data_IF_976844077033
#
_entry.id   IF_976844077033
#
_cell.length_a   1.000
_cell.length_b   1.000
_cell.length_c   1.000
_cell.angle_alpha   90.00
_cell.angle_beta   90.00
_cell.angle_gamma   90.00
#
_symmetry.space_group_name_H-M   'P 1'
#
loop_
_entity.id
_entity.type
_entity.pdbx_description
1 polymer ?
#
# COMPACT_ATOMS: atom_id res chain seq x y z
N UNK A 1 13.98 9.36 -52.17
CA UNK A 1 12.98 8.70 -52.18
C UNK A 1 12.34 7.61 -52.17
N UNK A 2 12.66 7.25 -50.61
CA UNK A 2 11.93 6.05 -50.44
C UNK A 2 11.27 6.11 -48.86
N UNK A 3 10.24 6.46 -49.21
CA UNK A 3 9.65 6.44 -47.43
C UNK A 3 9.15 4.70 -47.15
N UNK A 4 10.12 4.11 -46.66
CA UNK A 4 9.46 2.97 -46.26
C UNK A 4 8.96 3.34 -44.78
N UNK A 5 6.97 3.19 -44.42
CA UNK A 5 6.47 3.36 -43.92
C UNK A 5 6.63 2.29 -42.61
N UNK A 6 7.70 2.74 -41.99
CA UNK A 6 8.10 2.37 -40.71
C UNK A 6 6.68 2.07 -39.21
N UNK A 7 5.73 1.11 -40.44
CA UNK A 7 4.36 1.22 -39.07
C UNK A 7 4.83 1.32 -37.79
N UNK A 8 5.18 2.05 -37.01
CA UNK A 8 5.29 2.75 -35.39
C UNK A 8 4.29 1.80 -34.77
N UNK A 9 3.33 1.02 -35.13
CA UNK A 9 2.69 -0.27 -34.26
C UNK A 9 3.50 -1.67 -33.91
N UNK A 10 4.83 -1.92 -34.95
CA UNK A 10 5.69 -2.64 -35.22
C UNK A 10 7.21 -2.66 -34.32
N UNK A 11 7.31 -1.61 -34.03
CA UNK A 11 8.25 -1.67 -32.91
C UNK A 11 8.60 -1.96 -31.65
N UNK A 12 9.68 -2.95 -31.70
CA UNK A 12 9.55 -4.00 -30.10
C UNK A 12 8.78 -3.06 -28.92
N UNK A 13 9.17 -1.92 -28.61
CA UNK A 13 8.41 -1.10 -27.42
C UNK A 13 7.38 -0.93 -27.19
N UNK A 14 6.67 -0.82 -28.44
CA UNK A 14 5.01 -1.15 -28.74
C UNK A 14 4.70 -2.65 -28.01
N UNK A 15 5.23 -3.40 -28.48
CA UNK A 15 4.77 -5.01 -28.24
C UNK A 15 5.23 -5.34 -27.14
N UNK A 16 6.25 -5.01 -26.17
CA UNK A 16 6.51 -5.05 -24.70
C UNK A 16 5.61 -4.53 -23.69
N UNK A 17 4.62 -3.25 -23.88
CA UNK A 17 3.37 -3.43 -24.11
C UNK A 17 1.86 -4.28 -23.71
N UNK A 18 2.73 -4.80 -22.91
CA UNK A 18 1.73 -6.91 -22.67
C UNK A 18 0.27 -6.06 -21.77
N UNK A 19 -0.72 -5.08 -22.53
CA UNK A 19 -2.05 -5.26 -22.59
C UNK A 19 -2.88 -6.00 -21.23
N UNK A 20 -2.52 -7.02 -21.48
CA UNK A 20 -3.19 -8.49 -21.08
C UNK A 20 -2.71 -8.51 -19.70
N UNK A 21 -1.71 -8.59 -19.28
CA UNK A 21 -1.08 -8.48 -17.96
C UNK A 21 -1.55 -7.11 -17.20
N UNK A 22 -1.62 -6.20 -17.49
CA UNK A 22 -2.06 -4.42 -16.96
C UNK A 22 -3.48 -4.95 -16.75
N UNK A 23 -4.29 -5.35 -17.89
CA UNK A 23 -6.03 -5.94 -17.72
C UNK A 23 -5.98 -6.69 -16.88
N UNK A 24 -5.51 -8.11 -16.44
CA UNK A 24 -5.42 -9.14 -15.45
C UNK A 24 -5.64 -8.75 -14.07
N UNK A 25 -4.08 -7.57 -13.91
CA UNK A 25 -3.83 -7.31 -12.41
C UNK A 25 -4.83 -6.44 -12.06
N UNK A 26 -5.42 -5.34 -13.04
CA UNK A 26 -6.28 -4.61 -12.62
C UNK A 26 -7.87 -4.76 -12.23
N UNK A 27 -8.49 -6.05 -13.07
CA UNK A 27 -9.54 -6.66 -12.53
C UNK A 27 -9.23 -7.39 -11.45
N UNK A 28 -8.48 -8.14 -11.32
CA UNK A 28 -7.67 -8.59 -9.52
C UNK A 28 -7.76 -7.83 -8.47
N UNK A 29 -7.11 -7.04 -8.91
CA UNK A 29 -6.68 -5.80 -7.92
C UNK A 29 -8.75 -4.80 -7.23
N UNK A 30 -9.28 -4.62 -8.44
CA UNK A 30 -10.41 -4.34 -8.77
C UNK A 30 -11.73 -4.98 -7.66
N UNK A 31 -11.47 -6.43 -7.99
CA UNK A 31 -12.61 -7.72 -7.32
C UNK A 31 -11.99 -7.40 -5.98
N UNK A 32 -10.79 -7.58 -5.08
CA UNK A 32 -10.26 -7.86 -3.85
C UNK A 32 -10.46 -6.32 -3.14
N UNK A 33 -10.09 -5.43 -3.92
CA UNK A 33 -10.88 -3.81 -3.42
C UNK A 33 -12.26 -3.63 -2.75
N UNK A 34 -13.22 -4.02 -4.29
CA UNK A 34 -14.60 -4.76 -3.81
C UNK A 34 -15.30 -5.37 -2.89
N UNK A 35 -14.36 -6.32 -2.37
CA UNK A 35 -14.35 -7.36 -1.27
C UNK A 35 -14.11 -6.68 0.14
N UNK A 36 -13.11 -6.14 0.32
CA UNK A 36 -12.58 -5.10 1.15
C UNK A 36 -13.50 -4.31 2.09
N UNK A 37 -13.53 -3.49 0.52
CA UNK A 37 -14.79 -2.28 1.03
C UNK A 37 -16.40 -3.18 1.67
N UNK A 38 -16.92 -4.15 0.60
CA UNK A 38 -18.09 -4.87 1.13
C UNK A 38 -17.83 -4.89 2.69
N UNK A 39 -16.63 -5.87 3.41
CA UNK A 39 -16.58 -6.31 4.43
C UNK A 39 -16.68 -5.22 5.41
N UNK A 40 -16.19 -3.73 5.10
CA UNK A 40 -16.31 -3.04 5.88
C UNK A 40 -17.60 -2.51 5.96
N UNK A 41 -17.87 -2.02 5.07
CA UNK A 41 -19.36 -1.81 4.79
C UNK A 41 -20.51 -2.69 5.57
N UNK A 42 -20.86 -3.63 5.43
CA UNK A 42 -21.32 -4.79 6.20
C UNK A 42 -21.55 -4.92 7.50
N UNK A 43 -20.47 -4.54 8.19
CA UNK A 43 -19.42 -4.93 9.57
C UNK A 43 -19.47 -6.45 10.02
N UNK A 44 -19.25 -7.36 9.23
CA UNK A 44 -19.18 -8.56 9.22
C UNK A 44 -18.41 -9.50 10.17
N UNK A 45 -17.42 -8.23 10.68
CA UNK A 45 -16.73 -9.33 11.84
C UNK A 45 -16.11 -7.97 12.69
N UNK A 46 -15.69 -8.86 13.42
CA UNK A 46 -15.59 -7.23 14.97
C UNK A 46 -14.53 -6.50 14.31
N UNK A 47 -14.05 -5.24 14.69
CA UNK A 47 -13.61 -4.03 14.35
C UNK A 47 -11.98 -4.66 14.09
N UNK A 48 -11.33 -5.27 14.94
CA UNK A 48 -9.77 -5.78 14.80
C UNK A 48 -9.78 -6.86 14.01
N UNK A 49 -10.87 -7.71 13.60
CA UNK A 49 -10.98 -8.74 12.66
C UNK A 49 -10.91 -7.97 10.70
N UNK A 50 -12.29 -6.79 10.94
CA UNK A 50 -11.76 -6.24 9.64
C UNK A 50 -10.32 -5.70 9.44
N UNK A 51 -9.72 -4.72 10.47
CA UNK A 51 -8.57 -4.30 9.89
C UNK A 51 -7.62 -5.26 9.25
N UNK A 52 -7.37 -6.55 10.03
CA UNK A 52 -6.91 -7.26 10.11
C UNK A 52 -6.58 -8.52 8.58
N UNK A 53 -8.65 -8.34 8.39
CA UNK A 53 -8.25 -8.84 6.63
C UNK A 53 -8.16 -7.55 5.46
N UNK A 54 -8.90 -6.68 6.15
CA UNK A 54 -8.30 -5.54 5.04
C UNK A 54 -6.83 -5.23 4.43
N UNK A 55 -6.56 -5.67 6.20
CA UNK A 55 -4.84 -5.13 5.72
C UNK A 55 -4.27 -5.99 4.83
N UNK A 56 -4.36 -7.57 4.98
CA UNK A 56 -4.37 -8.62 4.44
C UNK A 56 -4.65 -8.91 2.60
N UNK A 57 -5.67 -8.38 2.72
CA UNK A 57 -6.13 -8.04 0.96
C UNK A 57 -5.28 -6.69 0.39
N UNK A 58 -5.20 -5.73 0.98
CA UNK A 58 -4.92 -4.68 0.49
C UNK A 58 -2.96 -5.22 0.40
N UNK A 59 -2.42 -6.03 1.26
CA UNK A 59 -1.32 -6.44 1.17
C UNK A 59 -1.06 -7.46 -0.45
N UNK A 60 -1.92 -8.46 -0.58
CA UNK A 60 -2.00 -9.10 -1.78
C UNK A 60 -2.15 -8.24 -3.06
N UNK A 61 -3.03 -7.03 -3.16
CA UNK A 61 -3.25 -6.10 -4.07
C UNK A 61 -2.16 -5.93 -4.39
N UNK A 62 -1.22 -5.61 -3.64
CA UNK A 62 0.10 -4.64 -3.61
C UNK A 62 1.43 -5.56 -4.28
N UNK A 63 1.06 -6.93 -3.90
CA UNK A 63 2.16 -8.05 -4.89
C UNK A 63 1.34 -7.83 -6.00
N UNK A 64 0.12 -8.14 -6.23
CA UNK A 64 -0.18 -8.72 -7.62
C UNK A 64 0.07 -7.01 -8.65
N UNK A 65 -0.25 -5.94 -8.60
CA UNK A 65 0.16 -5.17 -8.87
C UNK A 65 1.86 -4.73 -9.11
N UNK A 66 2.40 -5.12 -8.17
CA UNK A 66 4.05 -5.52 -7.95
C UNK A 66 4.13 -6.21 -8.90
N UNK A 67 3.84 -7.55 -8.98
CA UNK A 67 4.47 -8.51 -10.34
C UNK A 67 3.61 -8.09 -11.70
N UNK A 68 2.55 -8.12 -12.09
CA UNK A 68 2.14 -7.54 -13.15
C UNK A 68 2.07 -5.91 -14.03
N UNK A 69 2.75 -5.00 -13.00
CA UNK A 69 2.79 -4.02 -13.50
C UNK A 69 4.30 -3.41 -13.74
N UNK A 70 5.32 -4.07 -12.57
CA UNK A 70 6.39 -3.51 -12.38
C UNK A 70 7.30 -4.65 -13.66
N UNK A 71 6.97 -5.97 -13.82
CA UNK A 71 7.04 -6.88 -14.87
C UNK A 71 8.61 -7.60 -14.27
N UNK A 72 8.42 -8.04 -12.78
CA UNK A 72 9.79 -8.16 -11.98
C UNK A 72 9.83 -9.42 -12.52
N UNK A 73 10.56 -9.95 -13.24
CA UNK A 73 10.93 -10.58 -14.07
C UNK A 73 12.62 -10.65 -13.57
N UNK A 74 12.76 -12.36 -13.50
CA UNK A 74 14.10 -12.98 -13.02
C UNK A 74 15.22 -12.73 -14.57
N UNK A 75 14.62 -12.48 -15.95
CA UNK A 75 15.24 -12.16 -17.06
C UNK A 75 16.22 -11.17 -16.64
N UNK A 76 17.53 -11.17 -17.54
CA UNK A 76 18.83 -10.44 -17.46
C UNK A 76 18.28 -9.24 -18.34
N UNK A 77 17.64 -8.95 -19.01
CA UNK A 77 16.61 -7.91 -19.70
C UNK A 77 16.06 -7.02 -18.34
N UNK A 78 15.05 -7.54 -17.82
CA UNK A 78 14.63 -6.61 -16.77
C UNK A 78 15.10 -6.20 -15.27
N UNK A 79 16.26 -7.17 -14.94
CA UNK A 79 17.13 -7.00 -13.75
C UNK A 79 16.87 -5.55 -13.05
N UNK A 80 17.04 -4.49 -13.96
CA UNK A 80 16.77 -3.48 -13.08
C UNK A 80 15.56 -2.93 -12.59
N UNK A 81 14.74 -3.66 -12.81
CA UNK A 81 13.05 -3.18 -12.23
C UNK A 81 13.28 -4.11 -10.56
N UNK A 82 13.88 -5.35 -10.62
CA UNK A 82 13.85 -6.44 -9.44
C UNK A 82 14.92 -5.55 -8.28
N UNK A 83 16.24 -4.76 -8.99
CA UNK A 83 17.22 -4.40 -7.65
C UNK A 83 16.36 -2.88 -7.39
N UNK A 84 16.31 -2.08 -8.23
CA UNK A 84 15.44 -0.92 -7.83
C UNK A 84 14.10 -1.44 -6.83
N UNK A 85 13.50 -2.26 -6.82
CA UNK A 85 12.15 -2.87 -5.75
C UNK A 85 12.60 -3.20 -4.39
N UNK A 86 14.02 -4.15 -4.73
CA UNK A 86 14.59 -4.40 -3.49
C UNK A 86 15.35 -3.41 -2.86
N UNK A 87 15.92 -2.15 -3.00
CA UNK A 87 16.68 -0.59 -2.68
C UNK A 87 15.16 -0.34 -2.17
N UNK A 88 14.02 0.09 -3.02
CA UNK A 88 12.79 0.96 -2.44
C UNK A 88 11.98 0.09 -1.30
N UNK A 89 12.37 -1.09 -1.29
CA UNK A 89 10.84 -1.29 -0.57
C UNK A 89 11.42 -1.91 1.22
N UNK A 90 12.73 -1.83 1.56
CA UNK A 90 12.82 -1.46 3.07
C UNK A 90 12.76 -0.35 3.09
N UNK A 91 13.51 0.58 1.85
CA UNK A 91 13.39 2.08 2.41
C UNK A 91 11.98 2.67 2.48
N UNK A 92 10.67 2.44 2.05
CA UNK A 92 9.83 2.89 2.14
C UNK A 92 8.87 2.43 3.23
N UNK A 93 9.88 0.60 3.66
CA UNK A 93 8.62 0.51 5.31
C UNK A 93 9.43 1.02 6.29
N UNK A 94 10.88 1.75 6.15
CA UNK A 94 11.94 2.42 7.19
C UNK A 94 11.01 3.51 7.30
N UNK A 95 11.11 4.48 6.09
CA UNK A 95 10.45 6.01 6.17
C UNK A 95 9.52 5.53 7.02
N UNK A 96 8.28 5.25 6.44
CA UNK A 96 6.59 5.28 6.75
C UNK A 96 7.07 4.76 7.99
N UNK A 97 7.10 3.56 8.89
CA UNK A 97 7.26 3.02 9.89
C UNK A 97 8.30 4.05 10.88
N UNK A 98 9.46 4.63 10.77
CA UNK A 98 10.12 5.60 11.71
C UNK A 98 9.05 7.14 11.87
N UNK A 99 8.62 7.28 10.67
CA UNK A 99 7.46 8.26 10.49
C UNK A 99 6.31 8.15 11.68
N UNK A 100 5.90 7.55 11.64
CA UNK A 100 4.40 6.68 12.15
C UNK A 100 5.29 6.42 13.98
N UNK A 101 6.15 5.87 13.99
CA UNK A 101 6.64 5.66 15.02
C UNK A 101 7.33 7.43 16.00
N UNK A 102 7.69 8.37 15.37
CA UNK A 102 8.96 9.21 15.89
C UNK A 102 7.59 10.40 16.18
N UNK A 103 6.07 10.15 15.07
CA UNK A 103 5.21 11.03 15.54
C UNK A 103 4.50 10.36 16.91
N UNK A 104 4.07 9.30 17.17
CA UNK A 104 3.95 8.69 18.49
C UNK A 104 4.06 8.74 19.56
N UNK A 105 5.51 8.99 19.40
CA UNK A 105 6.52 8.87 20.76
C UNK A 105 6.65 10.42 20.76
N UNK A 106 6.83 11.14 19.81
CA UNK A 106 6.76 12.80 20.25
C UNK A 106 5.00 13.16 20.43
N UNK A 107 4.21 12.80 20.09
CA UNK A 107 2.64 12.84 20.85
C UNK A 107 2.59 12.74 22.04
N UNK A 108 3.21 11.30 22.51
CA UNK A 108 2.76 11.50 23.90
C UNK A 108 3.75 12.16 24.66
N UNK A 109 5.08 12.93 23.92
CA UNK A 109 5.43 13.50 25.22
C UNK A 109 5.29 14.57 25.16
N UNK A 110 4.65 15.24 24.50
CA UNK A 110 4.52 16.77 23.83
C UNK A 110 3.05 17.22 24.22
N UNK A 111 2.34 16.45 24.60
CA UNK A 111 0.35 17.29 25.00
C UNK A 111 0.77 17.16 26.16
N UNK A 112 0.46 18.16 26.91
CA UNK A 112 0.00 18.55 27.71
C UNK A 112 -1.57 17.90 28.28
N UNK A 113 -1.79 17.11 29.03
CA UNK A 113 -2.50 16.43 29.07
C UNK A 113 -3.78 17.67 29.60
N UNK A 114 -5.11 17.43 29.03
CA UNK A 114 -6.48 18.60 28.90
C UNK A 114 -6.86 19.18 30.38
N UNK A 115 -7.07 20.34 30.64
CA UNK A 115 -7.75 20.69 31.43
C UNK A 115 -8.35 20.07 32.82
N UNK A 116 -9.02 18.83 31.86
CA UNK A 116 -10.36 18.18 32.75
C UNK A 116 -9.66 17.11 32.84
N UNK A 117 -8.82 16.53 32.50
CA UNK A 117 -7.92 15.64 32.80
C UNK A 117 -6.75 15.44 34.17
N UNK A 118 -6.34 16.70 34.03
CA UNK A 118 -5.17 17.15 35.26
C UNK A 118 -6.02 17.62 36.39
N UNK A 119 -7.36 17.92 36.49
CA UNK A 119 -8.14 18.10 37.32
C UNK A 119 -8.44 17.21 38.49
N UNK A 120 -8.82 16.67 37.66
CA UNK A 120 -9.96 15.27 37.93
C UNK A 120 -8.71 14.30 38.52
N UNK A 121 -7.46 14.65 38.52
CA UNK A 121 -6.41 13.80 38.99
C UNK A 121 -6.01 14.31 40.42
N UNK A 122 -6.17 15.64 40.43
CA UNK A 122 -5.95 15.94 41.36
C UNK A 122 -7.21 16.45 43.03
N UNK A 123 -8.11 15.79 42.37
CA UNK A 123 -9.53 15.73 43.51
C UNK A 123 -9.30 14.37 44.45
N UNK A 124 -9.29 14.49 45.65
CA UNK A 124 -9.04 13.76 46.57
C UNK A 124 -10.99 12.79 46.77
N UNK A 125 -10.17 11.82 46.62
CA UNK A 125 -11.67 10.62 46.63
C UNK A 125 -12.15 11.78 47.66
N UNK A 126 -13.98 11.77 47.37
CA UNK A 126 -15.26 11.96 47.83
C UNK A 126 -15.11 10.54 49.22
N UNK A 127 -14.87 10.72 50.36
CA UNK A 127 -15.32 10.11 51.52
C UNK A 127 -16.66 9.88 51.43
N UNK A 128 -17.08 8.92 50.96
CA UNK A 128 -19.13 8.55 51.59
C UNK A 128 -18.74 8.57 52.98
#
# INVERSE_FOLDING_TARGET
MTGHTQNPLKHPEVQLANGRAYLVSFIFSMLLMTVGLWLVVTHATAPFGTVLVTSLLAGVVVIIQGYFILHMDISHAQMWHTVAMVLFLPLFVVTIGLTAWMFHGLYQRTMIMPPAASSMAHMPPMSH
#
